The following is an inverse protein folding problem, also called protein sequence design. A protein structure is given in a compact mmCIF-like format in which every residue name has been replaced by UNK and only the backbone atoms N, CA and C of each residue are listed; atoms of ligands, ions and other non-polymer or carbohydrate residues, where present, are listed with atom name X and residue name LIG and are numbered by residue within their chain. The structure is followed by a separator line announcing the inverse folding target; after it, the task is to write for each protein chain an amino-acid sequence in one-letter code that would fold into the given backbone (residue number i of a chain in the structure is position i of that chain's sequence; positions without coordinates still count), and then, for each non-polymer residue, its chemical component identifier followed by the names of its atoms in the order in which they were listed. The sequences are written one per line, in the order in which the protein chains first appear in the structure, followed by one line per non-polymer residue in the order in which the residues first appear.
data_IF_144013813005
#
_entry.id   IF_144013813005
#
_cell.length_a   1.000
_cell.length_b   1.000
_cell.length_c   1.000
_cell.angle_alpha   90.00
_cell.angle_beta   90.00
_cell.angle_gamma   90.00
#
_symmetry.space_group_name_H-M   'P 1'
#
loop_
_entity.id
_entity.type
_entity.pdbx_description
1 polymer ?
#
# COMPACT_ATOMS: atom_id res chain seq x y z
N UNK A 1 -7.80 -3.24 24.47
CA UNK A 1 -8.40 -3.97 23.25
C UNK A 1 -6.99 -3.47 22.19
N UNK A 2 -6.26 -4.11 22.23
CA UNK A 2 -4.96 -4.01 21.20
C UNK A 2 -5.56 -3.28 19.24
N UNK A 3 -5.75 -1.64 19.36
CA UNK A 3 -6.09 -2.10 17.59
C UNK A 3 -5.29 -2.24 16.68
N UNK A 4 -6.29 -3.04 16.68
CA UNK A 4 -6.13 -3.88 15.22
C UNK A 4 -5.31 -2.70 13.83
N UNK A 5 -3.86 -2.26 14.01
CA UNK A 5 -3.31 -1.96 12.84
C UNK A 5 -2.39 -2.63 12.94
N UNK A 6 -2.40 -3.55 11.94
CA UNK A 6 -1.86 -4.84 11.16
C UNK A 6 -0.97 -3.97 10.08
N UNK A 7 -2.10 -3.52 9.30
CA UNK A 7 -1.79 -2.73 7.66
C UNK A 7 -0.64 -2.19 8.11
N UNK A 8 -0.77 -1.00 8.90
CA UNK A 8 -0.14 0.23 9.21
C UNK A 8 1.41 -0.24 9.92
N UNK A 9 1.48 -1.11 10.60
CA UNK A 9 2.01 -1.45 11.41
C UNK A 9 3.32 -2.05 9.76
N UNK A 10 2.65 -2.85 9.14
CA UNK A 10 3.19 -3.89 8.36
C UNK A 10 4.07 -2.46 7.14
N UNK A 11 3.50 -1.51 6.86
CA UNK A 11 3.55 -0.41 5.84
C UNK A 11 4.76 0.48 6.66
N UNK A 12 4.40 0.66 8.32
CA UNK A 12 5.46 1.48 8.57
C UNK A 12 7.26 0.52 8.86
N UNK A 13 7.05 -1.08 9.01
CA UNK A 13 8.06 -1.81 9.00
C UNK A 13 8.69 -1.95 7.80
N UNK A 14 7.90 -2.00 6.40
CA UNK A 14 8.23 -1.52 5.02
C UNK A 14 9.27 -0.55 5.27
N UNK A 15 8.56 0.37 5.65
CA UNK A 15 9.67 1.75 5.62
C UNK A 15 8.94 2.74 3.90
N UNK A 16 8.17 2.63 3.93
CA UNK A 16 7.89 3.61 2.34
C UNK A 16 8.08 4.83 2.85
N UNK A 17 8.81 5.64 1.92
CA UNK A 17 9.01 7.00 1.98
C UNK A 17 7.75 7.89 1.44
N UNK A 18 6.75 7.34 1.34
CA UNK A 18 5.60 7.77 0.28
C UNK A 18 4.95 8.74 1.66
N UNK A 19 4.75 9.97 1.33
CA UNK A 19 3.29 10.57 2.61
C UNK A 19 2.63 9.84 2.27
N UNK A 20 2.10 9.64 1.61
CA UNK A 20 0.64 8.81 1.90
C UNK A 20 0.87 7.59 1.77
N UNK A 21 1.36 7.32 3.09
CA UNK A 21 1.10 5.86 3.89
C UNK A 21 -0.24 5.37 4.84
N UNK A 22 -0.98 6.61 4.56
CA UNK A 22 -2.56 6.48 5.36
C UNK A 22 -3.07 5.94 4.14
N UNK A 23 -3.18 6.69 2.74
CA UNK A 23 -3.71 5.97 1.70
C UNK A 23 -3.50 4.78 0.88
N UNK A 24 -2.40 4.34 1.30
CA UNK A 24 -1.89 3.17 1.23
C UNK A 24 -2.45 2.08 2.13
N UNK A 25 -2.49 2.18 3.70
CA UNK A 25 -3.57 1.13 4.02
C UNK A 25 -4.89 1.10 3.63
N UNK A 26 -5.35 2.27 3.27
CA UNK A 26 -7.04 2.31 2.75
C UNK A 26 -6.88 1.57 1.83
N UNK A 27 -6.08 1.74 0.20
CA UNK A 27 -6.08 0.72 -0.75
C UNK A 27 -6.35 -0.66 -0.34
N UNK A 28 -5.18 -0.82 0.77
CA UNK A 28 -5.10 -2.53 1.34
C UNK A 28 -6.33 -2.63 1.75
N UNK A 29 -7.01 -1.73 2.33
CA UNK A 29 -8.01 -2.57 2.90
C UNK A 29 -9.42 -2.92 2.39
N UNK A 30 -9.59 -1.72 1.29
CA UNK A 30 -10.31 -1.59 -0.11
C UNK A 30 -10.55 -3.02 -0.86
N UNK A 31 -8.77 -3.41 -0.97
CA UNK A 31 -8.16 -4.92 -2.00
C UNK A 31 -8.72 -5.79 -0.85
N UNK A 32 -8.63 -5.75 0.16
CA UNK A 32 -9.00 -7.15 1.08
C UNK A 32 -10.60 -7.50 0.75
N UNK A 33 -11.30 -6.30 0.79
CA UNK A 33 -12.52 -6.22 1.59
C UNK A 33 -13.10 -6.61 -0.14
N UNK A 34 -13.10 -6.72 -1.17
CA UNK A 34 -12.78 -7.36 -2.52
C UNK A 34 -12.80 -8.67 -2.99
N UNK A 35 -12.14 -9.22 -1.27
CA UNK A 35 -11.48 -10.78 -1.75
C UNK A 35 -12.49 -11.42 -1.31
N UNK A 36 -12.78 -12.74 -1.89
CA UNK A 36 -13.40 -13.70 -1.28
C UNK A 36 -13.68 -14.23 0.14
N UNK A 37 -14.19 -14.50 1.05
CA UNK A 37 -14.39 -14.24 2.09
C UNK A 37 -13.79 -15.93 2.65
N UNK A 38 -14.36 -17.08 2.02
CA UNK A 38 -13.94 -18.26 2.30
C UNK A 38 -12.08 -18.16 2.14
N UNK A 39 -11.75 -17.32 0.80
CA UNK A 39 -10.04 -17.09 0.56
C UNK A 39 -9.63 -16.72 2.10
N UNK A 40 -9.98 -15.71 2.15
CA UNK A 40 -9.60 -15.26 3.58
C UNK A 40 -9.49 -15.72 4.76
N UNK A 41 -10.77 -16.22 4.98
CA UNK A 41 -10.53 -17.83 6.17
C UNK A 41 -9.78 -18.59 6.26
N UNK A 42 -9.34 -19.27 4.91
CA UNK A 42 -8.28 -20.26 4.85
C UNK A 42 -6.96 -19.31 5.27
N UNK A 43 -6.82 -18.33 4.67
CA UNK A 43 -5.30 -17.59 4.89
C UNK A 43 -5.14 -17.18 6.56
N UNK A 44 -6.54 -17.33 6.90
CA UNK A 44 -6.36 -16.81 8.46
C UNK A 44 -5.94 -18.54 9.33
N UNK A 45 -6.65 -19.41 8.76
CA UNK A 45 -6.50 -20.84 9.29
C UNK A 45 -4.99 -21.45 9.43
N UNK A 46 -4.21 -20.80 7.77
CA UNK A 46 -3.20 -21.64 7.95
C UNK A 46 -1.84 -20.76 8.56
N UNK A 47 -2.17 -19.89 9.18
CA UNK A 47 -1.69 -18.78 9.29
C UNK A 47 -0.38 -18.03 7.90
N UNK A 48 -1.32 -17.66 6.81
CA UNK A 48 -0.57 -17.13 5.96
C UNK A 48 -0.86 -15.71 5.62
N UNK A 49 -1.96 -15.11 6.36
CA UNK A 49 -2.59 -13.69 6.83
C UNK A 49 -1.10 -12.66 6.53
N UNK A 50 -0.23 -12.49 7.71
CA UNK A 50 0.51 -11.75 7.46
C UNK A 50 1.81 -11.37 6.56
N UNK A 51 1.67 -12.90 5.55
CA UNK A 51 2.77 -12.55 4.45
C UNK A 51 2.17 -11.98 3.49
N UNK A 52 0.33 -12.41 3.45
CA UNK A 52 -0.16 -12.35 2.45
C UNK A 52 -0.60 -10.62 2.54
N UNK A 53 -0.27 -10.03 3.67
CA UNK A 53 -0.74 -8.24 3.37
C UNK A 53 0.23 -7.98 3.14
N UNK A 54 1.94 -8.15 3.89
CA UNK A 54 2.90 -7.87 3.29
C UNK A 54 3.11 -7.95 1.77
N UNK A 55 2.61 -9.19 1.29
CA UNK A 55 2.88 -8.66 -0.35
C UNK A 55 1.83 -7.58 -1.08
N UNK A 56 0.51 -7.74 -0.38
CA UNK A 56 -0.05 -7.40 -1.05
C UNK A 56 0.37 -5.55 -1.25
N UNK A 57 0.65 -5.20 0.28
CA UNK A 57 1.47 -3.98 0.61
C UNK A 57 2.69 -3.61 -0.38
N UNK A 58 3.68 -4.87 -0.87
CA UNK A 58 4.93 -4.31 -1.45
C UNK A 58 4.59 -4.11 -3.00
N UNK A 59 3.44 -5.06 -3.37
CA UNK A 59 2.71 -4.83 -4.76
C UNK A 59 2.20 -3.71 -4.74
N UNK A 60 1.41 -2.71 -4.06
CA UNK A 60 0.94 -2.13 -3.78
C UNK A 60 1.79 -0.33 -4.53
N UNK A 61 2.91 -0.67 -3.62
CA UNK A 61 4.15 0.21 -3.46
C UNK A 61 5.16 0.31 -4.49
N UNK A 62 5.32 -1.19 -5.27
CA UNK A 62 6.47 -1.13 -6.41
C UNK A 62 5.36 -1.59 -7.92
N UNK A 63 4.79 -1.92 -8.03
CA UNK A 63 3.43 -1.92 -8.91
C UNK A 63 3.22 -0.37 -9.52
N UNK A 64 3.46 -0.29 -11.02
CA UNK A 64 2.67 1.36 -11.91
C UNK A 64 1.56 1.30 -12.07
N UNK A 65 0.73 -0.31 -11.91
CA UNK A 65 -0.43 -0.25 -12.37
C UNK A 65 -1.30 -0.16 -11.23
N UNK A 66 -0.39 -0.24 -9.61
CA UNK A 66 -1.31 -0.49 -8.71
C UNK A 66 -2.55 0.92 -8.23
N UNK A 67 -3.64 0.60 -7.97
CA UNK A 67 -4.51 1.74 -7.15
C UNK A 67 -3.73 3.13 -6.51
N UNK A 68 -3.14 2.61 -5.56
CA UNK A 68 -1.93 3.45 -4.93
C UNK A 68 -0.92 4.26 -5.86
N UNK A 69 -0.36 3.69 -6.38
CA UNK A 69 0.78 4.25 -7.91
C UNK A 69 -0.19 5.61 -8.72
N UNK A 70 -1.25 5.10 -9.22
CA UNK A 70 -2.27 5.45 -9.82
C UNK A 70 -2.63 6.46 -9.47
N UNK A 71 -3.20 6.62 -8.13
CA UNK A 71 -3.84 7.50 -7.65
C UNK A 71 -2.85 8.45 -6.74
N UNK A 72 -1.99 8.27 -6.11
CA UNK A 72 -0.57 9.22 -5.09
C UNK A 72 0.29 9.16 -6.20
N UNK A 73 1.52 8.29 -6.50
CA UNK A 73 2.61 8.14 -6.44
C UNK A 73 3.13 9.00 -7.58
N UNK A 74 1.90 8.45 -8.92
CA UNK A 74 2.70 8.98 -10.50
C UNK A 74 2.23 10.68 -10.39
N UNK A 75 0.77 11.23 -9.35
CA UNK A 75 0.94 12.65 -9.38
C UNK A 75 2.05 13.21 -8.75
N UNK A 76 2.73 12.53 -7.81
CA UNK A 76 3.79 13.77 -7.11
C UNK A 76 4.74 13.54 -7.95
N UNK A 77 5.09 11.90 -8.47
CA UNK A 77 6.53 12.25 -9.13
C UNK A 77 6.75 12.80 -9.88
N UNK A 78 5.28 13.36 -11.08
CA UNK A 78 5.12 14.46 -12.25
C UNK A 78 5.56 15.29 -11.70
N UNK A 79 4.68 16.24 -10.56
CA UNK A 79 5.16 17.28 -9.64
C UNK A 79 6.58 17.85 -9.32
N UNK A 80 7.33 16.12 -9.04
CA UNK A 80 8.63 16.50 -8.48
C UNK A 80 9.30 16.47 -9.54
N UNK A 81 9.17 16.42 -10.81
CA UNK A 81 10.21 16.20 -11.98
C UNK A 81 9.68 17.87 -12.30
N UNK A 82 8.48 18.45 -12.62
CA UNK A 82 8.27 19.67 -13.54
C UNK A 82 8.67 20.66 -12.14
N UNK A 83 9.21 20.62 -10.65
CA UNK A 83 9.74 21.69 -9.83
C UNK A 83 11.23 21.40 -10.42
N UNK A 84 11.97 20.33 -10.75
CA UNK A 84 13.57 20.02 -10.60
C UNK A 84 13.37 20.28 -12.11
N UNK A 85 12.84 20.17 -13.13
CA UNK A 85 13.00 21.55 -14.35
C UNK A 85 12.73 23.20 -14.38
N UNK A 86 12.29 23.66 -13.01
CA UNK A 86 12.05 24.84 -13.05
C UNK A 86 13.28 25.63 -12.18
N UNK A 87 14.22 24.89 -11.45
CA UNK A 87 15.45 24.93 -10.82
C UNK A 87 16.49 25.02 -11.68
N UNK A 88 16.90 24.66 -12.71
CA UNK A 88 17.77 24.12 -13.77
C UNK A 88 17.55 25.52 -14.81
N UNK A 89 16.17 26.59 -15.02
CA UNK A 89 16.75 27.40 -15.80
C UNK A 89 16.26 28.74 -15.41
#
# INVERSE_FOLDING_TARGET
MAEYNTVERIIQNIGTQSPYAADLAQDIYEDLLKKDEDYIKKLWENNEMTFFLVRMVKNNINSVTSPFYRKYEMFRKKSDELKNEKEED
#
